data_IF_551222478608
#
_entry.id   IF_551222478608
#
_cell.length_a   1.000
_cell.length_b   1.000
_cell.length_c   1.000
_cell.angle_alpha   90.00
_cell.angle_beta   90.00
_cell.angle_gamma   90.00
#
_symmetry.space_group_name_H-M   'P 1'
#
loop_
_entity.id
_entity.type
_entity.pdbx_description
1 polymer ?
#
# COMPACT_ATOMS: atom_id res chain seq x y z
N UNK A 1 20.19 2.92 -5.18
CA UNK A 1 21.02 3.38 -4.53
C UNK A 1 21.61 4.54 -3.54
N UNK A 2 21.32 5.62 -4.71
CA UNK A 2 21.94 7.19 -4.20
C UNK A 2 21.44 7.40 -3.09
N UNK A 3 20.06 7.53 -2.92
CA UNK A 3 19.49 7.65 -1.60
C UNK A 3 20.24 7.61 -0.51
N UNK A 4 20.26 6.40 -0.39
CA UNK A 4 21.54 5.71 1.06
C UNK A 4 23.12 6.37 0.93
N UNK A 5 23.31 6.57 -0.04
CA UNK A 5 25.01 7.25 -0.14
C UNK A 5 24.80 8.53 0.52
N UNK A 6 23.58 9.40 0.24
CA UNK A 6 23.53 11.02 0.77
C UNK A 6 22.89 10.79 1.88
N UNK A 7 22.30 9.77 2.91
CA UNK A 7 21.80 9.66 3.93
C UNK A 7 23.14 9.41 4.83
N UNK A 8 23.37 8.26 4.78
CA UNK A 8 24.97 7.92 4.92
C UNK A 8 25.91 9.12 4.88
N UNK A 9 26.44 9.85 4.01
CA UNK A 9 27.27 10.73 4.09
C UNK A 9 28.80 10.03 3.58
N UNK A 10 28.14 8.93 2.53
CA UNK A 10 29.21 8.16 2.26
C UNK A 10 29.25 7.64 0.62
N UNK A 11 30.36 8.23 -0.47
CA UNK A 11 29.99 7.72 -1.36
C UNK A 11 30.25 6.15 -1.60
N UNK A 12 29.52 5.17 -1.86
CA UNK A 12 29.69 3.48 -2.05
C UNK A 12 30.49 3.29 -3.55
N UNK A 13 31.97 3.19 -3.17
CA UNK A 13 33.10 2.39 -4.61
C UNK A 13 32.78 1.22 -5.15
N UNK A 14 31.51 0.41 -4.39
CA UNK A 14 31.01 -0.54 -5.23
C UNK A 14 29.63 -0.51 -5.28
N UNK A 15 28.97 -0.75 -5.78
CA UNK A 15 27.20 -1.05 -5.84
C UNK A 15 27.02 -2.42 -6.39
N UNK A 16 26.37 -3.63 -6.00
CA UNK A 16 25.78 -4.51 -6.47
C UNK A 16 24.39 -4.51 -6.70
N UNK A 17 23.79 -4.51 -7.96
CA UNK A 17 21.91 -5.01 -8.10
C UNK A 17 22.03 -6.41 -8.75
N UNK A 18 21.98 -7.66 -8.25
CA UNK A 18 21.84 -8.65 -8.41
C UNK A 18 20.08 -8.93 -9.17
N UNK A 19 20.47 -9.83 -10.23
CA UNK A 19 19.38 -9.77 -10.56
C UNK A 19 18.04 -11.00 -10.29
N UNK A 20 16.72 -10.68 -10.12
CA UNK A 20 15.95 -11.68 -9.47
C UNK A 20 15.86 -13.13 -9.90
N UNK A 21 15.27 -14.00 -9.31
CA UNK A 21 15.44 -15.41 -9.32
C UNK A 21 14.23 -16.00 -10.04
N UNK A 22 13.57 -15.00 -10.05
CA UNK A 22 12.17 -15.23 -10.34
C UNK A 22 11.88 -14.72 -12.02
N UNK A 23 10.80 -15.38 -12.73
CA UNK A 23 10.66 -14.67 -14.54
C UNK A 23 9.07 -13.78 -13.16
N UNK A 24 10.05 -12.49 -13.48
CA UNK A 24 8.94 -11.35 -12.97
C UNK A 24 7.55 -11.10 -14.35
N UNK A 25 7.67 -11.87 -15.08
CA UNK A 25 6.47 -11.61 -16.48
C UNK A 25 5.35 -12.29 -16.01
N UNK A 26 5.68 -13.51 -15.40
CA UNK A 26 4.56 -14.65 -15.36
C UNK A 26 4.04 -14.37 -13.59
N UNK A 27 5.44 -14.56 -12.63
CA UNK A 27 5.31 -14.52 -11.43
C UNK A 27 5.03 -12.81 -10.39
N UNK A 28 5.14 -12.31 -10.83
CA UNK A 28 4.92 -10.95 -10.34
C UNK A 28 3.93 -9.82 -11.01
N UNK A 29 3.29 -8.96 -10.25
CA UNK A 29 2.23 -7.69 -10.83
C UNK A 29 2.88 -7.08 -9.56
N UNK A 30 3.23 -5.92 -10.20
CA UNK A 30 3.16 -4.90 -9.06
C UNK A 30 2.57 -3.19 -9.64
N UNK A 31 1.68 -2.71 -8.66
CA UNK A 31 1.19 -1.44 -9.08
C UNK A 31 0.60 -1.08 -8.11
N UNK A 32 0.35 0.22 -8.98
CA UNK A 32 -0.19 1.63 -8.11
C UNK A 32 -1.82 1.43 -7.93
N UNK A 33 -2.36 1.47 -6.97
CA UNK A 33 -3.52 1.79 -6.83
C UNK A 33 -3.90 2.75 -7.09
N UNK A 34 -4.31 4.13 -7.11
CA UNK A 34 -4.34 5.78 -6.59
C UNK A 34 -6.09 5.67 -6.53
N UNK A 35 -6.79 5.27 -6.95
CA UNK A 35 -8.24 5.24 -6.40
C UNK A 35 -9.02 4.13 -6.62
N UNK A 36 -10.43 4.68 -5.80
CA UNK A 36 -10.90 3.76 -5.15
C UNK A 36 -12.42 3.70 -5.96
N UNK A 37 -13.42 2.88 -5.81
CA UNK A 37 -14.81 3.08 -6.28
C UNK A 37 -15.32 4.64 -6.14
N UNK A 38 -15.87 4.86 -7.27
CA UNK A 38 -16.48 6.53 -8.06
C UNK A 38 -15.33 7.32 -7.70
N UNK A 39 -14.07 6.72 -8.10
CA UNK A 39 -13.13 7.13 -8.64
C UNK A 39 -12.91 8.19 -7.84
N UNK A 40 -12.38 7.77 -6.11
CA UNK A 40 -12.10 8.43 -5.02
C UNK A 40 -10.70 8.18 -4.46
N UNK A 41 -9.91 9.66 -4.78
CA UNK A 41 -8.45 9.24 -4.36
C UNK A 41 -8.40 8.63 -3.34
N UNK A 42 -7.45 7.92 -3.13
CA UNK A 42 -6.52 6.70 -2.27
C UNK A 42 -5.80 7.42 -1.40
N UNK A 43 -5.95 8.79 -1.17
CA UNK A 43 -4.19 9.42 -0.23
C UNK A 43 -4.83 9.18 0.98
N UNK A 44 -3.81 8.18 1.91
CA UNK A 44 -3.49 8.53 3.29
C UNK A 44 -3.12 9.76 4.40
N UNK A 45 -3.14 10.64 3.84
CA UNK A 45 -2.10 11.71 4.10
C UNK A 45 -2.83 12.49 5.68
N UNK A 46 -2.27 12.43 6.39
CA UNK A 46 -2.38 13.59 7.51
C UNK A 46 -3.79 14.41 7.27
N UNK A 47 -4.28 15.20 5.71
CA UNK A 47 -5.03 16.01 5.67
C UNK A 47 -6.60 15.07 5.41
N UNK A 48 -6.54 13.62 4.87
CA UNK A 48 -7.18 12.86 3.86
C UNK A 48 -7.26 11.83 4.67
N UNK A 49 -6.69 11.02 5.29
CA UNK A 49 -6.91 10.26 6.08
C UNK A 49 -8.24 9.47 7.02
N UNK A 50 -8.65 11.12 7.68
CA UNK A 50 -9.30 11.33 8.87
C UNK A 50 -10.89 11.15 7.64
N UNK A 51 -11.07 11.40 7.13
CA UNK A 51 -12.43 11.63 6.15
C UNK A 51 -12.68 10.50 6.17
N UNK A 52 -14.15 10.29 6.01
CA UNK A 52 -14.83 8.87 5.78
C UNK A 52 -14.82 8.63 4.43
N UNK A 53 -15.22 9.61 3.75
CA UNK A 53 -15.17 9.41 1.91
C UNK A 53 -13.76 8.37 1.73
N UNK A 54 -13.01 8.90 2.58
CA UNK A 54 -11.20 8.05 2.30
C UNK A 54 -11.30 7.07 3.27
N UNK A 55 -11.53 6.63 3.69
CA UNK A 55 -11.93 5.55 4.89
C UNK A 55 -13.13 4.07 4.22
N UNK A 56 -13.99 4.62 3.77
CA UNK A 56 -15.13 3.88 3.34
C UNK A 56 -14.72 3.19 1.74
N UNK A 57 -14.01 3.83 0.62
CA UNK A 57 -13.27 4.11 -0.72
C UNK A 57 -12.35 3.04 -0.24
N UNK A 58 -11.47 3.00 0.82
CA UNK A 58 -10.47 2.11 1.17
C UNK A 58 -10.53 0.73 1.74
N UNK A 59 -11.48 0.72 2.20
CA UNK A 59 -12.35 -0.48 2.95
C UNK A 59 -12.83 -1.38 1.61
N UNK A 60 -13.69 -0.85 0.69
CA UNK A 60 -14.73 -1.23 -0.59
C UNK A 60 -13.51 -1.43 -1.54
N UNK A 61 -12.32 -1.03 -1.60
CA UNK A 61 -11.22 -0.99 -2.41
C UNK A 61 -10.49 -2.56 -1.70
N UNK A 62 -10.22 -2.77 -0.74
CA UNK A 62 -9.76 -4.26 -0.38
C UNK A 62 -10.67 -5.19 -0.62
N UNK A 63 -12.13 -4.94 0.04
CA UNK A 63 -12.88 -5.83 -0.36
C UNK A 63 -12.96 -6.45 -1.22
N UNK A 64 -12.72 -6.07 -2.41
CA UNK A 64 -13.39 -6.64 -3.47
C UNK A 64 -11.48 -6.96 -4.06
N UNK A 65 -10.72 -6.67 -3.60
CA UNK A 65 -9.36 -7.11 -4.06
C UNK A 65 -9.46 -8.79 -3.35
N UNK A 66 -9.79 -8.82 -1.70
CA UNK A 66 -9.60 -9.65 -1.18
C UNK A 66 -10.52 -11.06 -1.81
N UNK A 67 -11.72 -10.58 -2.62
CA UNK A 67 -12.70 -11.22 -2.98
C UNK A 67 -12.00 -11.73 -4.16
N UNK A 68 -11.09 -11.77 -4.98
CA UNK A 68 -10.71 -12.28 -6.26
C UNK A 68 -9.09 -12.58 -6.20
N UNK A 69 -8.45 -12.50 -4.88
CA UNK A 69 -6.87 -12.98 -4.72
C UNK A 69 -7.42 -14.29 -3.90
N UNK A 70 -6.74 -15.33 -4.49
CA UNK A 70 -6.54 -16.66 -3.84
C UNK A 70 -5.53 -17.22 -2.57
N UNK A 71 -5.75 -17.52 -1.87
CA UNK A 71 -5.24 -17.95 -0.43
C UNK A 71 -4.76 -16.88 0.55
N UNK A 72 -5.45 -16.10 0.28
CA UNK A 72 -5.52 -14.42 1.15
C UNK A 72 -4.95 -13.64 0.74
N UNK A 73 -4.68 -12.24 1.58
CA UNK A 73 -4.45 -10.88 1.19
C UNK A 73 -3.41 -10.70 3.33
N UNK A 74 -1.78 -10.24 2.45
CA UNK A 74 -1.38 -9.46 3.31
C UNK A 74 -1.58 -7.59 3.26
N UNK A 75 -1.92 -6.94 4.51
CA UNK A 75 -2.43 -5.98 3.95
C UNK A 75 -1.42 -4.84 5.38
N UNK A 76 -0.28 -4.33 5.06
CA UNK A 76 -0.02 -3.06 5.47
C UNK A 76 -0.47 -1.72 5.71
N UNK A 77 -0.49 -1.33 6.95
CA UNK A 77 -0.66 0.06 6.89
C UNK A 77 0.57 0.84 7.99
N UNK A 78 0.13 2.37 7.27
CA UNK A 78 1.79 2.87 8.08
C UNK A 78 1.74 3.06 9.34
N UNK A 79 0.51 3.13 10.32
CA UNK A 79 0.67 2.89 11.79
C UNK A 79 -0.55 2.29 12.40
N UNK A 80 -0.30 1.48 13.60
CA UNK A 80 -1.35 1.04 14.35
C UNK A 80 -2.65 1.83 14.51
N UNK A 81 -2.63 3.21 14.81
CA UNK A 81 -3.06 4.11 14.89
C UNK A 81 -4.46 3.98 13.74
N UNK A 82 -3.49 3.99 12.54
CA UNK A 82 -4.70 4.43 11.23
C UNK A 82 -4.99 2.82 10.88
N UNK A 83 -4.46 1.72 11.32
CA UNK A 83 -5.07 0.66 11.01
C UNK A 83 -6.55 0.47 12.17
N UNK A 84 -6.01 0.53 13.23
CA UNK A 84 -7.56 0.56 14.41
C UNK A 84 -8.28 1.39 14.00
N UNK A 85 -8.36 2.38 13.71
CA UNK A 85 -9.52 3.34 13.36
C UNK A 85 -10.00 3.11 12.07
N UNK A 86 -9.58 2.47 10.90
CA UNK A 86 -10.34 2.12 9.92
C UNK A 86 -10.88 1.10 10.06
N UNK A 87 -10.17 -0.13 10.58
CA UNK A 87 -11.15 -1.61 11.31
C UNK A 87 -12.45 -0.68 12.40
N UNK A 88 -12.02 -0.19 13.01
CA UNK A 88 -13.22 0.60 13.91
C UNK A 88 -14.45 1.12 13.14
N UNK A 89 -14.00 2.16 11.98
CA UNK A 89 -15.37 2.54 10.91
C UNK A 89 -15.58 1.21 10.04
N UNK A 90 -15.06 0.41 9.91
CA UNK A 90 -14.98 -0.67 9.14
C UNK A 90 -16.66 -2.05 9.70
N UNK A 91 -15.75 -2.21 10.82
CA UNK A 91 -16.49 -3.19 11.67
C UNK A 91 -18.44 -2.33 12.19
N UNK A 92 -18.30 -0.82 12.37
CA UNK A 92 -19.16 -0.54 12.57
C UNK A 92 -20.42 -0.08 11.90
N UNK A 93 -19.93 -0.03 10.48
CA UNK A 93 -20.30 0.38 8.90
C UNK A 93 -20.16 -0.10 7.92
N UNK A 94 -20.11 -1.26 7.94
CA UNK A 94 -19.95 -2.47 6.52
C UNK A 94 -20.77 -3.75 7.82
#
# INVERSE_FOLDING_TARGET
>A
MSSFQFELGVQFGTSLEAPHVINVESQLWAGVIHSGPGNYPLNASYKTCEGYGFQDALGTSLEKICKVVPGGCLVFFPSYKLMDKLRNRWSSNM
#
